data_IF_656403150648
#
_entry.id   IF_656403150648
#
_cell.length_a   1.000
_cell.length_b   1.000
_cell.length_c   1.000
_cell.angle_alpha   90.00
_cell.angle_beta   90.00
_cell.angle_gamma   90.00
#
_symmetry.space_group_name_H-M   'P 1'
#
loop_
_entity.id
_entity.type
_entity.pdbx_description
1 polymer ?
#
# COMPACT_ATOMS: atom_id res chain seq x y z
N UNK A 1 14.62 9.96 -45.42
CA UNK A 1 15.42 9.04 -44.59
C UNK A 1 14.02 10.20 -43.81
N UNK A 2 13.10 9.75 -43.78
CA UNK A 2 12.13 9.92 -43.03
C UNK A 2 12.09 9.54 -41.20
N UNK A 3 12.68 10.01 -40.20
CA UNK A 3 12.38 9.74 -38.82
C UNK A 3 11.25 10.00 -38.50
N UNK A 4 10.28 8.89 -38.71
CA UNK A 4 8.98 8.66 -38.09
C UNK A 4 8.80 8.35 -37.01
N UNK A 5 8.89 9.07 -36.17
CA UNK A 5 8.52 8.92 -34.39
C UNK A 5 7.10 8.28 -33.97
N UNK A 6 7.50 6.67 -33.83
CA UNK A 6 6.75 5.56 -33.93
C UNK A 6 6.05 6.10 -32.71
N UNK A 7 4.73 7.22 -32.25
CA UNK A 7 4.22 7.10 -31.04
C UNK A 7 3.16 5.72 -31.02
N UNK A 8 3.94 4.89 -30.33
CA UNK A 8 3.10 3.16 -29.96
C UNK A 8 2.10 4.09 -29.47
N UNK A 9 0.63 4.01 -29.89
CA UNK A 9 -0.87 3.80 -29.08
C UNK A 9 -0.78 2.65 -28.34
N UNK A 10 -0.27 2.48 -27.14
CA UNK A 10 -0.83 1.81 -26.08
C UNK A 10 -2.39 1.36 -26.35
N UNK A 11 -2.51 0.25 -27.14
CA UNK A 11 -3.66 -0.03 -27.19
C UNK A 11 -4.60 -0.64 -25.50
N UNK A 12 -5.47 -0.40 -25.13
CA UNK A 12 -5.85 -0.60 -23.83
C UNK A 12 -6.61 -2.00 -23.20
N UNK A 13 -6.32 -2.96 -24.91
CA UNK A 13 -6.51 -4.05 -24.24
C UNK A 13 -5.22 -4.82 -23.34
N UNK A 14 -3.88 -4.31 -23.53
CA UNK A 14 -2.94 -5.03 -22.96
C UNK A 14 -3.23 -4.69 -21.63
N UNK A 15 -4.08 -4.12 -20.86
CA UNK A 15 -4.21 -3.77 -19.34
C UNK A 15 -5.14 -4.97 -18.44
N UNK A 16 -4.54 -5.78 -17.87
CA UNK A 16 -5.26 -6.66 -17.24
C UNK A 16 -5.95 -6.26 -15.97
N UNK A 17 -7.34 -6.05 -15.91
CA UNK A 17 -7.91 -5.14 -14.57
C UNK A 17 -8.02 -6.41 -13.43
N UNK A 18 -8.04 -8.06 -13.84
CA UNK A 18 -7.79 -8.70 -12.43
C UNK A 18 -6.64 -9.16 -12.05
N UNK A 19 -5.82 -9.02 -13.33
CA UNK A 19 -4.10 -9.32 -12.57
C UNK A 19 -3.84 -7.47 -11.72
N UNK A 20 -4.01 -6.77 -12.41
CA UNK A 20 -4.39 -5.43 -11.43
C UNK A 20 -4.64 -5.67 -10.37
N UNK A 21 -5.86 -5.67 -10.12
CA UNK A 21 -7.08 -5.94 -8.94
C UNK A 21 -6.17 -6.94 -7.95
N UNK A 22 -5.98 -8.32 -8.26
CA UNK A 22 -5.05 -8.66 -7.61
C UNK A 22 -3.92 -8.37 -6.64
N UNK A 23 -3.38 -7.62 -7.23
CA UNK A 23 -1.86 -6.99 -6.89
C UNK A 23 -2.37 -6.01 -5.85
N UNK A 24 -3.29 -5.33 -6.07
CA UNK A 24 -3.39 -4.44 -5.20
C UNK A 24 -4.41 -4.83 -4.22
N UNK A 25 -5.08 -5.93 -4.16
CA UNK A 25 -5.37 -6.68 -2.94
C UNK A 25 -4.45 -8.02 -2.04
N UNK A 26 -3.76 -8.26 -2.81
CA UNK A 26 -2.42 -8.26 -2.02
C UNK A 26 -1.49 -7.98 -1.12
N UNK A 27 -1.51 -6.60 -1.71
CA UNK A 27 -0.48 -5.33 -1.49
C UNK A 27 -1.59 -4.86 0.27
N UNK A 28 -3.15 -4.80 -0.28
CA UNK A 28 -3.59 -4.12 0.96
C UNK A 28 -3.38 -4.85 1.99
N UNK A 29 -3.77 -6.75 1.80
CA UNK A 29 -3.56 -7.96 3.00
C UNK A 29 -2.23 -7.46 3.32
N UNK A 30 -1.06 -7.51 3.20
CA UNK A 30 0.39 -7.58 3.85
C UNK A 30 0.35 -6.21 4.51
N UNK A 31 -0.35 -5.06 4.22
CA UNK A 31 -0.10 -4.02 5.07
C UNK A 31 -1.50 -3.99 6.03
N UNK A 32 -2.16 -4.59 6.02
CA UNK A 32 -3.47 -5.08 6.88
C UNK A 32 -2.82 -5.76 7.97
N UNK A 33 -1.79 -7.54 7.70
CA UNK A 33 -0.62 -8.06 8.56
C UNK A 33 0.14 -7.68 9.08
N UNK A 34 0.78 -6.44 8.38
CA UNK A 34 1.86 -5.81 8.77
C UNK A 34 1.22 -4.71 10.11
N UNK A 35 0.55 -3.87 9.80
CA UNK A 35 -0.56 -3.57 10.81
C UNK A 35 -0.70 -3.79 11.82
N UNK A 36 -1.71 -4.93 11.25
CA UNK A 36 -2.21 -5.97 13.13
C UNK A 36 -1.10 -6.05 13.74
N UNK A 37 -0.08 -6.57 13.15
CA UNK A 37 1.08 -7.18 13.75
C UNK A 37 2.00 -5.91 14.18
N UNK A 38 2.25 -4.96 14.55
CA UNK A 38 2.77 -3.59 14.78
C UNK A 38 1.68 -3.82 15.67
N UNK A 39 0.48 -3.42 15.87
CA UNK A 39 -0.11 -3.24 17.07
C UNK A 39 -0.83 -4.17 18.25
N UNK A 40 -0.29 -5.79 17.85
CA UNK A 40 -0.04 -6.19 19.22
C UNK A 40 0.99 -6.07 19.37
N UNK A 41 2.16 -5.96 18.76
CA UNK A 41 3.46 -5.73 19.11
C UNK A 41 3.71 -4.50 20.59
N UNK A 42 2.79 -3.57 19.92
CA UNK A 42 2.70 -2.14 20.85
C UNK A 42 1.35 -2.36 22.24
N UNK A 43 0.68 -3.10 21.86
CA UNK A 43 -0.49 -3.09 22.99
C UNK A 43 -0.20 -4.97 23.85
N UNK A 44 0.16 -5.54 23.18
CA UNK A 44 0.13 -6.29 23.62
C UNK A 44 1.10 -7.07 25.06
N UNK A 45 0.56 -5.89 25.94
CA UNK A 45 1.49 -6.47 27.62
C UNK A 45 2.03 -4.53 28.40
N UNK A 46 2.00 -3.74 27.41
CA UNK A 46 2.10 -2.54 27.97
C UNK A 46 0.89 -1.80 27.78
N UNK A 47 -0.01 -1.60 28.76
CA UNK A 47 -0.95 -0.54 28.54
C UNK A 47 -0.52 0.71 27.62
N UNK A 48 -1.72 1.74 27.10
CA UNK A 48 -1.25 2.18 25.62
C UNK A 48 -0.36 3.61 26.25
N UNK A 49 0.61 3.36 26.06
CA UNK A 49 1.53 4.60 26.84
C UNK A 49 1.89 5.62 25.50
N UNK A 50 0.23 6.34 25.19
CA UNK A 50 0.23 7.71 24.92
C UNK A 50 1.21 8.29 25.76
N UNK A 51 2.30 9.05 25.27
CA UNK A 51 2.77 9.93 26.00
C UNK A 51 2.52 11.32 25.90
N UNK A 52 1.03 11.91 26.43
CA UNK A 52 0.08 12.69 25.82
C UNK A 52 1.07 14.10 26.06
N UNK A 53 1.84 14.57 25.36
CA UNK A 53 2.82 16.00 25.18
C UNK A 53 1.74 16.89 26.13
N UNK A 54 0.14 16.79 26.54
CA UNK A 54 -0.54 17.53 27.43
C UNK A 54 -0.07 17.38 28.92
N UNK A 55 0.39 16.30 28.94
CA UNK A 55 0.74 15.88 30.74
C UNK A 55 2.10 17.09 31.64
N UNK A 56 2.56 17.91 30.45
CA UNK A 56 3.98 18.25 30.37
C UNK A 56 3.56 20.29 30.53
N UNK A 57 2.54 20.20 30.16
CA UNK A 57 2.33 21.56 30.11
C UNK A 57 1.86 22.48 30.73
#
# INVERSE_FOLDING_TARGET
MSRSGATRTIDHDEFDPIGTLALVVLYFVVLTVMWLFTYFVEFLGNGPTVIDWLVFG
#
